data_IF_724671395705
#
_entry.id   IF_724671395705
#
_cell.length_a   1.000
_cell.length_b   1.000
_cell.length_c   1.000
_cell.angle_alpha   90.00
_cell.angle_beta   90.00
_cell.angle_gamma   90.00
#
_symmetry.space_group_name_H-M   'P 1'
#
loop_
_entity.id
_entity.type
_entity.pdbx_description
1 polymer ?
#
# COMPACT_ATOMS: atom_id res chain seq x y z
N UNK A 1 36.42 43.48 -66.63
CA UNK A 1 35.38 44.62 -66.85
C UNK A 1 33.94 44.56 -65.81
N UNK A 2 34.52 44.79 -65.00
CA UNK A 2 33.24 45.57 -64.08
C UNK A 2 32.60 47.11 -64.19
N UNK A 3 31.21 46.45 -64.19
CA UNK A 3 30.32 47.87 -65.01
C UNK A 3 28.90 47.24 -64.94
N UNK A 4 28.71 46.14 -64.05
CA UNK A 4 26.54 46.52 -64.35
C UNK A 4 25.71 47.05 -63.06
N UNK A 5 26.57 47.42 -61.85
CA UNK A 5 25.66 47.73 -61.02
C UNK A 5 25.78 49.27 -60.72
N UNK A 6 25.45 50.11 -60.58
CA UNK A 6 25.35 51.49 -60.15
C UNK A 6 24.29 51.47 -59.45
N UNK A 7 24.76 51.83 -58.03
CA UNK A 7 24.37 52.42 -57.05
C UNK A 7 22.66 53.24 -57.07
N UNK A 8 21.52 52.92 -56.81
CA UNK A 8 20.46 53.32 -57.07
C UNK A 8 19.63 52.59 -58.26
N UNK A 9 19.76 51.88 -58.91
CA UNK A 9 19.80 51.29 -60.11
C UNK A 9 18.60 50.24 -59.76
N UNK A 10 17.49 50.07 -60.98
CA UNK A 10 16.29 49.17 -60.76
C UNK A 10 16.73 47.65 -60.23
N UNK A 11 17.73 46.92 -60.39
CA UNK A 11 18.21 45.63 -60.33
C UNK A 11 18.64 46.07 -58.30
N UNK A 12 19.63 47.12 -58.05
CA UNK A 12 20.62 47.35 -56.67
C UNK A 12 18.98 47.41 -56.08
N UNK A 13 17.56 47.86 -56.50
CA UNK A 13 16.32 48.07 -55.33
C UNK A 13 15.56 46.74 -55.09
N UNK A 14 15.75 46.04 -56.47
CA UNK A 14 14.97 44.78 -56.45
C UNK A 14 16.10 43.88 -55.58
N UNK A 15 17.49 43.46 -55.48
CA UNK A 15 18.03 42.82 -54.48
C UNK A 15 17.66 43.12 -53.35
N UNK A 16 17.86 43.93 -52.72
CA UNK A 16 17.51 44.78 -51.55
C UNK A 16 16.31 44.46 -50.93
N UNK A 17 15.28 44.38 -51.53
CA UNK A 17 13.74 44.11 -51.11
C UNK A 17 13.65 42.90 -51.26
N UNK A 18 14.07 42.08 -52.13
CA UNK A 18 14.44 40.36 -51.83
C UNK A 18 15.29 40.26 -50.37
N UNK A 19 16.28 40.63 -50.66
CA UNK A 19 17.65 40.40 -49.23
C UNK A 19 16.54 40.61 -47.92
N UNK A 20 15.36 41.50 -47.92
CA UNK A 20 15.37 41.66 -46.88
C UNK A 20 13.53 41.23 -46.62
N UNK A 21 13.39 41.00 -47.52
CA UNK A 21 12.16 39.80 -47.93
C UNK A 21 12.28 38.65 -47.02
N UNK A 22 13.42 37.75 -47.64
CA UNK A 22 14.16 36.44 -47.44
C UNK A 22 14.76 36.39 -46.61
N UNK A 23 15.48 37.67 -45.89
CA UNK A 23 16.10 37.51 -44.32
C UNK A 23 14.97 37.82 -43.33
N UNK A 24 13.36 37.93 -43.69
CA UNK A 24 12.68 38.18 -42.63
C UNK A 24 12.02 36.80 -43.12
N UNK A 25 11.61 36.13 -44.04
CA UNK A 25 11.23 34.58 -43.68
C UNK A 25 12.07 33.35 -43.43
N UNK A 26 13.57 33.63 -43.64
CA UNK A 26 14.35 33.00 -42.80
C UNK A 26 14.41 33.10 -41.34
N UNK A 27 14.44 34.56 -40.77
CA UNK A 27 13.64 34.69 -39.49
C UNK A 27 13.00 33.85 -38.49
N UNK A 28 11.75 34.44 -39.86
CA UNK A 28 10.40 33.71 -39.36
C UNK A 28 10.47 32.00 -39.32
N UNK A 29 11.32 31.70 -40.20
CA UNK A 29 11.68 30.10 -40.09
C UNK A 29 12.28 29.62 -38.94
N UNK A 30 13.21 30.17 -38.75
CA UNK A 30 14.05 29.93 -37.44
C UNK A 30 13.55 30.07 -36.25
N UNK A 31 12.75 31.20 -35.83
CA UNK A 31 11.73 31.29 -34.65
C UNK A 31 11.07 30.31 -34.96
N UNK A 32 9.63 29.74 -35.62
CA UNK A 32 9.43 29.04 -35.99
C UNK A 32 9.68 27.36 -35.69
N UNK A 33 11.10 27.13 -36.18
CA UNK A 33 11.86 26.05 -36.07
C UNK A 33 12.21 26.08 -34.10
N UNK A 34 12.83 27.38 -34.09
CA UNK A 34 13.60 26.71 -32.22
C UNK A 34 11.99 27.12 -31.51
N UNK A 35 10.98 27.65 -31.69
CA UNK A 35 9.50 27.12 -31.21
C UNK A 35 9.48 26.05 -30.95
N UNK A 36 9.43 25.51 -31.85
CA UNK A 36 8.94 24.10 -31.63
C UNK A 36 10.07 22.79 -31.41
N UNK A 37 11.29 23.39 -31.60
CA UNK A 37 12.46 22.44 -30.57
C UNK A 37 12.51 22.66 -29.30
N UNK A 38 12.00 23.59 -28.61
CA UNK A 38 11.50 24.73 -27.58
C UNK A 38 10.55 23.68 -26.78
N UNK A 39 9.09 23.60 -27.65
CA UNK A 39 8.42 23.37 -27.14
C UNK A 39 7.87 21.66 -27.08
N UNK A 40 8.93 20.57 -28.14
CA UNK A 40 9.17 19.72 -28.20
C UNK A 40 9.77 18.65 -27.16
N UNK A 41 10.90 19.60 -26.97
CA UNK A 41 11.49 19.56 -25.29
C UNK A 41 11.43 19.92 -23.99
N UNK A 42 9.97 20.62 -24.20
CA UNK A 42 9.53 20.73 -23.18
C UNK A 42 8.42 19.77 -22.54
N UNK A 43 7.81 19.19 -23.97
CA UNK A 43 6.69 18.09 -23.92
C UNK A 43 7.57 16.95 -23.29
N UNK A 44 8.54 16.82 -24.00
CA UNK A 44 9.82 15.51 -23.21
C UNK A 44 10.06 15.95 -22.23
N UNK A 45 10.26 16.56 -21.61
CA UNK A 45 10.41 16.93 -19.84
C UNK A 45 9.41 16.68 -18.88
N UNK A 46 8.18 17.49 -19.44
CA UNK A 46 6.77 16.77 -18.33
C UNK A 46 6.84 15.08 -18.55
N UNK A 47 6.87 14.62 -19.72
CA UNK A 47 6.36 13.21 -19.61
C UNK A 47 7.21 12.63 -18.59
N UNK A 48 8.71 12.84 -18.92
CA UNK A 48 9.52 12.39 -18.40
C UNK A 48 9.49 12.34 -16.16
N UNK A 49 9.51 14.14 -16.51
CA UNK A 49 8.15 14.44 -14.75
C UNK A 49 7.27 13.66 -14.25
N UNK A 50 6.35 13.27 -15.10
CA UNK A 50 5.06 12.72 -14.86
C UNK A 50 5.44 11.05 -14.57
N UNK A 51 6.66 10.31 -15.49
CA UNK A 51 6.85 9.27 -15.19
C UNK A 51 7.53 9.05 -13.92
N UNK A 52 8.58 10.27 -13.44
CA UNK A 52 9.06 9.98 -12.04
C UNK A 52 8.15 10.33 -11.23
N UNK A 53 7.35 10.98 -11.70
CA UNK A 53 6.15 11.40 -10.36
C UNK A 53 5.33 9.92 -10.39
N UNK A 54 5.15 9.45 -11.53
CA UNK A 54 3.74 8.55 -10.86
C UNK A 54 4.95 7.23 -10.17
N UNK A 55 6.01 7.34 -10.50
CA UNK A 55 6.91 6.18 -10.08
C UNK A 55 6.95 6.45 -8.21
N UNK A 56 7.54 7.65 -8.24
CA UNK A 56 7.54 8.20 -6.90
C UNK A 56 6.09 8.11 -5.82
N UNK A 57 5.66 8.36 -6.44
CA UNK A 57 3.76 8.21 -6.13
C UNK A 57 3.41 6.39 -5.46
N UNK A 58 3.61 5.81 -6.48
CA UNK A 58 3.68 4.43 -6.04
C UNK A 58 4.38 3.58 -4.79
N UNK A 59 5.64 4.22 -5.31
CA UNK A 59 6.61 4.01 -3.81
C UNK A 59 6.46 4.43 -2.86
N UNK A 60 5.81 5.98 -2.41
CA UNK A 60 5.21 6.47 -1.45
C UNK A 60 3.82 6.10 -1.04
N UNK A 61 2.97 5.52 -1.69
CA UNK A 61 1.71 4.59 -1.24
C UNK A 61 1.87 3.37 -0.84
N UNK A 62 2.44 2.49 -1.34
CA UNK A 62 3.44 1.03 -1.05
C UNK A 62 4.21 1.28 0.47
N UNK A 63 5.17 2.21 0.55
CA UNK A 63 5.10 2.88 1.44
C UNK A 63 4.25 3.01 2.81
N UNK A 64 3.55 3.72 2.20
CA UNK A 64 2.53 4.36 3.01
C UNK A 64 1.64 3.02 3.85
N UNK A 65 1.20 1.83 2.54
CA UNK A 65 0.64 1.03 3.22
C UNK A 65 0.87 0.07 4.60
N UNK A 66 2.67 0.03 4.33
CA UNK A 66 3.11 -0.23 5.76
C UNK A 66 2.35 0.20 6.87
N UNK A 67 1.90 1.18 6.86
CA UNK A 67 1.26 2.06 8.12
C UNK A 67 0.03 0.98 8.88
N UNK A 68 -0.72 0.22 7.97
CA UNK A 68 -1.66 -0.56 8.27
C UNK A 68 -0.93 -1.99 8.66
N UNK A 69 0.16 -2.47 8.84
CA UNK A 69 0.77 -3.32 8.77
C UNK A 69 1.26 -3.23 10.28
N UNK A 70 1.66 -1.72 11.04
CA UNK A 70 2.35 -1.47 12.09
C UNK A 70 0.86 -1.43 13.14
N UNK A 71 -0.05 -0.89 12.31
CA UNK A 71 -1.52 -0.49 13.05
C UNK A 71 -2.03 -1.87 13.53
N UNK A 72 -1.88 -3.21 12.48
CA UNK A 72 -2.33 -4.37 12.84
C UNK A 72 -1.49 -4.78 13.87
N UNK A 73 0.25 -4.83 13.94
CA UNK A 73 0.96 -5.55 14.50
C UNK A 73 0.82 -5.21 16.43
N UNK A 74 0.37 -4.01 16.55
CA UNK A 74 -0.07 -3.21 17.74
C UNK A 74 -1.36 -3.32 18.44
N UNK A 75 -2.27 -3.69 17.40
CA UNK A 75 -3.58 -4.49 17.40
C UNK A 75 -3.13 -6.04 18.23
N UNK A 76 -2.47 -6.55 17.75
CA UNK A 76 -1.78 -8.17 17.97
C UNK A 76 -0.86 -8.28 19.08
N UNK A 77 -0.33 -6.79 20.32
CA UNK A 77 0.11 -7.14 21.19
C UNK A 77 -1.18 -6.84 22.04
N UNK A 78 -2.19 -5.96 21.49
CA UNK A 78 -3.49 -5.90 22.16
C UNK A 78 -3.96 -7.41 22.65
N UNK A 79 -4.14 -8.21 21.47
CA UNK A 79 -4.57 -9.57 21.45
C UNK A 79 -4.03 -10.44 22.05
N UNK A 80 -2.80 -10.37 22.53
CA UNK A 80 -2.06 -11.06 22.96
C UNK A 80 -2.30 -10.82 24.59
N UNK A 81 -2.20 -9.80 25.20
CA UNK A 81 -2.37 -9.55 26.64
C UNK A 81 -4.75 -10.00 26.71
N UNK A 82 -5.06 -9.54 25.64
CA UNK A 82 -6.24 -9.95 26.26
C UNK A 82 -6.42 -11.36 25.94
N UNK A 83 -5.58 -12.62 25.38
CA UNK A 83 -5.69 -14.06 25.68
C UNK A 83 -4.64 -14.39 26.96
N UNK A 84 -4.06 -13.86 26.91
CA UNK A 84 -3.28 -13.91 28.66
C UNK A 84 -3.66 -13.89 29.59
N UNK A 85 -4.82 -12.92 29.54
CA UNK A 85 -6.08 -12.85 30.96
C UNK A 85 -6.59 -13.40 30.86
N UNK A 86 -7.18 -14.04 29.78
CA UNK A 86 -8.69 -14.87 29.55
C UNK A 86 -7.85 -16.22 29.69
N UNK A 87 -6.51 -16.74 29.70
CA UNK A 87 -6.28 -18.06 29.70
C UNK A 87 -6.10 -18.04 31.53
N UNK A 88 -5.39 -16.66 32.45
CA UNK A 88 -5.51 -17.06 33.83
C UNK A 88 -6.92 -16.81 34.40
N UNK A 89 -7.66 -16.08 33.72
CA UNK A 89 -9.46 -16.52 34.39
C UNK A 89 -10.42 -17.26 33.84
N UNK A 90 -10.09 -18.03 32.98
CA UNK A 90 -10.84 -19.03 32.22
C UNK A 90 -10.02 -20.35 31.51
N UNK A 91 -8.90 -20.71 32.40
CA UNK A 91 -8.54 -22.00 32.65
C UNK A 91 -9.50 -23.39 32.04
N UNK A 92 -10.69 -23.14 32.15
CA UNK A 92 -11.50 -24.46 31.85
C UNK A 92 -11.96 -24.12 29.91
N UNK A 93 -11.24 -23.49 29.65
CA UNK A 93 -11.28 -23.00 28.21
C UNK A 93 -10.80 -23.82 27.50
N UNK A 94 -10.92 -24.60 26.11
CA UNK A 94 -10.13 -25.53 25.35
C UNK A 94 -9.15 -24.26 24.54
N UNK A 95 -8.03 -23.96 25.06
CA UNK A 95 -7.07 -23.22 24.21
C UNK A 95 -6.18 -24.25 23.19
N UNK A 96 -5.76 -23.14 22.28
CA UNK A 96 -4.86 -23.85 20.79
C UNK A 96 -3.80 -24.15 21.20
N UNK A 97 -3.19 -23.81 22.68
CA UNK A 97 -1.55 -23.89 22.66
C UNK A 97 -1.50 -25.50 23.59
N UNK A 98 -2.30 -26.03 24.21
CA UNK A 98 -2.56 -27.33 24.84
C UNK A 98 -2.63 -28.34 23.96
N UNK A 99 -3.33 -28.24 22.72
CA UNK A 99 -3.72 -29.09 21.60
C UNK A 99 -2.85 -28.95 20.47
N UNK A 100 -1.61 -27.71 20.37
CA UNK A 100 -0.91 -27.74 19.56
C UNK A 100 0.34 -28.31 20.27
N UNK A 101 0.39 -28.64 21.39
CA UNK A 101 1.49 -29.52 22.27
C UNK A 101 1.09 -30.73 22.09
N UNK A 102 -0.29 -31.50 22.23
CA UNK A 102 -0.64 -32.48 21.75
C UNK A 102 -0.07 -33.07 20.28
N UNK A 103 -0.25 -32.25 19.23
CA UNK A 103 -0.33 -32.84 18.00
C UNK A 103 1.37 -32.30 18.22
N UNK A 104 2.11 -31.71 18.38
CA UNK A 104 3.50 -31.58 18.57
C UNK A 104 4.28 -33.04 19.08
N UNK A 105 3.53 -33.18 20.31
CA UNK A 105 3.82 -34.48 20.87
C UNK A 105 4.32 -35.50 20.15
N UNK A 106 2.48 -35.98 19.34
CA UNK A 106 2.99 -37.03 18.48
C UNK A 106 3.28 -36.82 17.77
N UNK A 107 3.96 -35.92 17.06
CA UNK A 107 5.08 -35.67 16.01
C UNK A 107 6.24 -35.94 16.58
N UNK A 108 6.78 -35.53 17.48
CA UNK A 108 7.94 -35.87 18.05
C UNK A 108 8.45 -37.03 18.66
N UNK A 109 7.03 -38.17 19.27
CA UNK A 109 7.67 -39.09 19.49
C UNK A 109 7.60 -40.29 17.67
N UNK A 110 6.85 -40.02 16.98
CA UNK A 110 6.49 -40.72 16.17
C UNK A 110 7.78 -40.57 14.94
N UNK A 111 8.05 -39.33 14.70
CA UNK A 111 8.82 -38.89 13.12
C UNK A 111 10.18 -39.59 13.60
N UNK A 112 10.93 -39.93 14.82
CA UNK A 112 12.35 -40.99 14.94
C UNK A 112 11.95 -42.05 14.21
N UNK A 113 10.85 -43.03 14.05
CA UNK A 113 10.85 -43.71 13.63
C UNK A 113 10.20 -43.89 12.14
N UNK A 114 10.21 -42.97 11.36
CA UNK A 114 10.46 -42.84 10.04
C UNK A 114 11.87 -42.47 9.29
N UNK A 115 11.92 -43.53 7.59
CA UNK A 115 13.24 -42.95 7.18
C UNK A 115 13.70 -41.68 7.15
N UNK A 116 15.55 -41.17 7.55
CA UNK A 116 15.38 -39.93 7.67
C UNK A 116 15.49 -39.51 6.54
N UNK A 117 15.90 -40.40 5.42
CA UNK A 117 16.07 -40.32 3.77
C UNK A 117 14.31 -40.07 3.26
N UNK A 118 13.41 -40.10 3.70
CA UNK A 118 12.11 -40.47 3.46
C UNK A 118 11.31 -38.94 3.24
N UNK A 119 10.58 -38.65 2.44
CA UNK A 119 9.98 -37.33 1.88
C UNK A 119 8.81 -37.51 3.12
N UNK A 120 8.25 -38.31 3.87
CA UNK A 120 7.58 -38.30 5.52
C UNK A 120 7.75 -38.04 6.42
N UNK A 121 9.72 -38.06 6.54
CA UNK A 121 10.34 -37.59 7.15
C UNK A 121 10.73 -36.15 7.50
N UNK A 122 10.91 -35.47 6.04
CA UNK A 122 10.93 -34.14 6.09
C UNK A 122 9.56 -33.40 5.63
N UNK A 123 7.95 -34.20 5.71
CA UNK A 123 7.06 -33.24 5.83
C UNK A 123 6.45 -33.36 7.52
N UNK A 124 7.12 -34.28 7.78
CA UNK A 124 6.93 -33.93 9.41
C UNK A 124 7.47 -32.98 10.21
N UNK A 125 9.14 -33.17 10.59
CA UNK A 125 9.97 -31.61 10.31
C UNK A 125 9.30 -30.62 10.19
N UNK A 126 9.02 -30.15 8.88
CA UNK A 126 8.14 -28.58 8.81
C UNK A 126 6.95 -28.68 9.34
N UNK A 127 6.12 -29.58 8.91
CA UNK A 127 4.48 -29.56 10.09
C UNK A 127 5.16 -29.46 11.72
N UNK A 128 6.18 -30.26 12.16
CA UNK A 128 6.58 -29.99 13.42
C UNK A 128 7.08 -28.22 13.69
N UNK A 129 7.65 -28.03 13.14
CA UNK A 129 8.31 -26.13 12.85
C UNK A 129 6.64 -25.19 12.41
N UNK A 130 6.01 -25.32 11.74
CA UNK A 130 4.86 -24.70 11.62
C UNK A 130 3.66 -24.97 12.68
N UNK A 131 3.69 -26.03 13.24
CA UNK A 131 2.91 -26.13 14.61
C UNK A 131 3.56 -25.34 15.80
N UNK A 132 4.77 -25.51 15.78
CA UNK A 132 5.54 -24.78 16.95
C UNK A 132 5.56 -23.14 16.79
N UNK A 133 5.82 -22.63 15.26
CA UNK A 133 5.83 -21.17 15.09
C UNK A 133 4.04 -20.67 15.24
N UNK A 134 2.64 -21.35 14.83
CA UNK A 134 1.83 -21.27 15.22
C UNK A 134 1.37 -20.77 16.93
N UNK A 135 2.06 -21.70 17.72
CA UNK A 135 1.70 -21.83 19.12
C UNK A 135 2.84 -20.57 19.75
N UNK A 136 3.14 -19.94 18.88
CA UNK A 136 3.77 -19.08 19.20
C UNK A 136 3.19 -17.31 19.14
N UNK A 137 2.58 -17.53 17.83
CA UNK A 137 2.19 -16.50 17.52
C UNK A 137 0.43 -16.13 17.92
N UNK A 138 0.04 -14.75 18.10
CA UNK A 138 -1.22 -14.30 18.65
C UNK A 138 -1.75 -13.83 16.88
N UNK A 139 -2.36 -14.68 16.33
CA UNK A 139 -2.96 -14.23 14.84
C UNK A 139 -4.17 -14.08 15.44
N UNK A 140 -5.17 -13.14 14.00
CA UNK A 140 -6.64 -13.52 13.60
C UNK A 140 -7.29 -15.10 13.51
N UNK A 141 -8.08 -14.73 14.56
CA UNK A 141 -9.04 -16.24 13.94
C UNK A 141 -9.63 -16.66 12.82
N UNK A 142 -9.19 -15.98 11.91
CA UNK A 142 -8.94 -16.20 10.66
C UNK A 142 -8.03 -16.34 9.76
N UNK A 143 -6.87 -15.57 10.31
CA UNK A 143 -5.51 -15.80 9.49
C UNK A 143 -5.10 -17.32 10.65
N UNK A 144 -5.53 -17.83 11.80
CA UNK A 144 -4.90 -19.00 12.37
C UNK A 144 -5.65 -20.35 11.38
N UNK A 145 -6.97 -20.20 11.34
CA UNK A 145 -7.65 -21.02 10.45
C UNK A 145 -7.41 -21.14 9.13
N UNK A 146 -6.36 -20.01 8.42
CA UNK A 146 -6.28 -20.06 7.04
C UNK A 146 -4.81 -20.75 7.12
N UNK A 147 -3.87 -20.08 8.36
CA UNK A 147 -2.87 -21.15 8.66
C UNK A 147 -2.67 -22.67 8.85
N UNK A 148 -3.97 -23.02 9.99
CA UNK A 148 -3.98 -24.36 9.82
C UNK A 148 -4.71 -25.13 8.66
N UNK A 149 -5.71 -24.93 7.93
CA UNK A 149 -6.21 -25.09 6.35
C UNK A 149 -5.07 -25.25 5.14
N UNK A 150 -4.11 -24.49 5.72
CA UNK A 150 -2.90 -24.34 4.37
C UNK A 150 -1.87 -24.53 4.44
N UNK A 151 -1.55 -24.80 5.89
CA UNK A 151 -0.32 -25.78 6.57
C UNK A 151 -0.25 -26.20 7.33
N UNK A 152 -1.26 -26.72 7.91
CA UNK A 152 -1.09 -27.91 9.29
C UNK A 152 -1.93 -29.17 8.96
N UNK A 153 -3.31 -28.95 7.96
CA UNK A 153 -4.14 -29.87 7.77
C UNK A 153 -3.20 -30.65 6.41
N UNK A 154 -2.73 -29.82 5.36
CA UNK A 154 -2.71 -30.93 4.61
C UNK A 154 -1.54 -31.65 4.71
N UNK A 155 -0.30 -31.51 5.07
CA UNK A 155 0.83 -32.24 5.92
C UNK A 155 0.69 -33.24 6.98
N UNK A 156 -0.87 -33.39 7.78
CA UNK A 156 -1.54 -34.12 7.90
C UNK A 156 -2.21 -35.47 7.64
N UNK A 157 -2.81 -35.00 6.26
CA UNK A 157 -2.87 -36.01 5.83
C UNK A 157 -1.94 -36.60 4.70
N UNK A 158 -0.92 -35.73 4.44
CA UNK A 158 -0.39 -36.91 3.74
C UNK A 158 0.66 -37.20 4.73
N UNK A 159 0.68 -37.39 5.70
CA UNK A 159 1.31 -38.01 6.76
C UNK A 159 0.33 -39.55 7.05
N UNK A 160 -0.75 -38.88 7.43
CA UNK A 160 -2.14 -39.80 7.43
C UNK A 160 -1.93 -41.14 6.36
N UNK A 161 -1.75 -40.35 5.30
CA UNK A 161 -1.98 -41.17 4.03
C UNK A 161 -0.77 -42.16 3.83
N UNK A 162 -0.14 -41.95 4.12
CA UNK A 162 1.59 -42.41 3.72
C UNK A 162 2.36 -43.00 5.05
N UNK A 163 1.68 -43.13 6.14
CA UNK A 163 1.88 -44.04 7.13
C UNK A 163 0.75 -44.24 8.12
N UNK A 164 0.83 -45.54 8.85
CA UNK A 164 0.14 -46.46 9.94
C UNK A 164 0.47 -45.98 11.57
N UNK A 165 1.56 -45.00 11.19
CA UNK A 165 2.64 -44.44 12.60
C UNK A 165 1.24 -44.03 13.21
N UNK A 166 0.45 -43.45 12.91
CA UNK A 166 -0.41 -42.33 13.53
C UNK A 166 -2.02 -42.63 13.72
N UNK A 167 -2.98 -42.43 14.69
CA UNK A 167 -4.22 -43.31 14.46
C UNK A 167 -4.89 -42.10 13.80
N UNK A 168 -5.44 -42.28 12.83
CA UNK A 168 -5.86 -40.60 12.04
C UNK A 168 -7.74 -40.18 12.89
N UNK A 169 -8.16 -40.99 13.72
CA UNK A 169 -9.21 -40.96 14.47
C UNK A 169 -8.96 -40.06 15.27
N UNK A 170 -7.61 -39.65 15.89
CA UNK A 170 -7.23 -39.24 17.61
C UNK A 170 -6.32 -37.85 16.96
N UNK A 171 -5.98 -37.85 15.23
CA UNK A 171 -5.32 -36.81 15.05
C UNK A 171 -6.64 -35.54 14.48
N UNK A 172 -7.01 -36.45 13.97
CA UNK A 172 -8.49 -35.60 13.37
C UNK A 172 -9.58 -35.15 14.43
N UNK A 173 -9.41 -35.78 15.81
CA UNK A 173 -10.13 -35.19 16.68
C UNK A 173 -9.56 -34.03 17.04
N UNK A 174 -8.34 -33.75 17.48
CA UNK A 174 -7.34 -32.88 17.94
C UNK A 174 -7.26 -31.00 16.88
N UNK A 175 -7.17 -31.65 15.29
CA UNK A 175 -7.50 -30.87 14.80
C UNK A 175 -8.90 -29.96 14.69
N UNK A 176 -10.11 -30.95 15.10
CA UNK A 176 -11.60 -30.50 14.97
C UNK A 176 -11.48 -30.00 15.94
N UNK A 177 -10.68 -29.91 17.30
CA UNK A 177 -10.62 -29.70 18.58
C UNK A 177 -9.59 -28.00 18.63
N UNK A 178 -8.77 -28.13 17.58
CA UNK A 178 -7.75 -27.20 17.37
C UNK A 178 -8.80 -25.37 16.66
N UNK A 179 -9.75 -26.34 15.51
CA UNK A 179 -10.68 -25.28 14.74
C UNK A 179 -11.51 -24.65 15.20
N UNK A 180 -11.97 -25.73 16.32
CA UNK A 180 -12.93 -25.14 17.47
C UNK A 180 -12.24 -24.16 18.50
N UNK A 181 -11.47 -24.24 19.05
CA UNK A 181 -10.33 -23.45 19.53
C UNK A 181 -9.94 -21.81 19.57
N UNK A 182 -10.04 -21.79 18.10
CA UNK A 182 -9.28 -20.71 17.37
C UNK A 182 -10.38 -19.55 18.09
N UNK A 183 -11.53 -19.35 18.14
CA UNK A 183 -12.63 -18.92 17.95
C UNK A 183 -12.63 -18.41 20.26
N UNK A 184 -12.40 -19.10 20.74
CA UNK A 184 -12.86 -19.18 22.11
C UNK A 184 -12.74 -17.59 22.73
N UNK A 185 -11.20 -16.99 22.09
CA UNK A 185 -11.62 -15.86 22.67
C UNK A 185 -12.18 -14.84 22.42
N UNK A 186 -13.40 -14.79 21.87
CA UNK A 186 -14.04 -14.36 20.71
C UNK A 186 -15.96 -14.28 21.29
N UNK A 187 -15.96 -15.34 21.57
CA UNK A 187 -17.42 -15.81 22.50
C UNK A 187 -17.18 -16.60 23.49
N UNK A 188 -16.17 -15.81 24.62
CA UNK A 188 -16.20 -15.78 26.08
C UNK A 188 -17.51 -15.64 26.80
N UNK A 189 -18.09 -16.20 27.50
CA UNK A 189 -19.24 -15.13 28.47
C UNK A 189 -18.46 -14.46 29.85
N UNK A 190 -17.92 -13.66 29.14
CA UNK A 190 -17.53 -12.66 30.77
C UNK A 190 -18.50 -12.42 31.63
N UNK A 191 -19.69 -12.81 31.87
CA UNK A 191 -20.62 -12.37 33.23
C UNK A 191 -19.23 -13.33 34.04
N UNK A 192 -18.94 -14.26 34.63
CA UNK A 192 -18.14 -15.18 34.83
C UNK A 192 -16.70 -14.17 35.37
N UNK A 193 -16.06 -13.48 35.01
CA UNK A 193 -14.94 -13.61 35.15
C UNK A 193 -14.59 -11.94 35.93
N UNK A 194 -14.46 -11.69 37.22
CA UNK A 194 -14.08 -11.29 38.52
C UNK A 194 -12.75 -10.27 37.74
N UNK A 195 -13.12 -8.81 37.73
CA UNK A 195 -11.79 -8.03 37.68
C UNK A 195 -12.20 -6.87 36.87
N UNK A 196 -12.67 -6.68 35.74
CA UNK A 196 -13.40 -5.84 34.54
C UNK A 196 -14.33 -5.28 34.47
N UNK A 197 -14.57 -4.51 34.13
CA UNK A 197 -15.90 -4.09 33.83
C UNK A 197 -16.60 -5.23 32.44
N UNK A 198 -17.82 -5.69 32.77
CA UNK A 198 -18.41 -6.52 31.54
C UNK A 198 -17.95 -5.46 30.15
N UNK A 199 -18.50 -4.48 30.19
CA UNK A 199 -18.85 -3.76 29.00
C UNK A 199 -17.51 -3.50 28.21
N UNK A 200 -16.15 -3.13 29.54
CA UNK A 200 -15.05 -2.76 28.82
C UNK A 200 -14.41 -4.79 27.98
N UNK A 201 -14.51 -5.40 28.97
CA UNK A 201 -14.66 -6.81 28.40
C UNK A 201 -15.05 -6.95 26.91
N UNK A 202 -16.13 -7.08 26.68
CA UNK A 202 -16.90 -7.26 25.37
C UNK A 202 -16.46 -6.46 24.48
N UNK A 203 -16.20 -5.05 24.90
CA UNK A 203 -15.55 -3.90 23.68
C UNK A 203 -13.72 -4.64 23.23
N UNK A 204 -13.30 -4.97 24.54
CA UNK A 204 -12.03 -5.40 24.18
C UNK A 204 -11.58 -7.00 23.32
N UNK A 205 -13.04 -8.14 23.75
CA UNK A 205 -12.80 -9.14 22.49
C UNK A 205 -13.57 -8.51 21.52
N UNK A 206 -14.15 -7.55 20.79
CA UNK A 206 -14.11 -7.40 19.97
C UNK A 206 -13.02 -6.83 18.88
N UNK A 207 -12.78 -6.15 19.56
CA UNK A 207 -11.60 -5.18 19.09
C UNK A 207 -9.69 -5.48 18.90
N UNK A 208 -9.63 -6.45 19.77
CA UNK A 208 -8.55 -7.33 20.01
C UNK A 208 -8.43 -8.29 18.95
N UNK A 209 -9.43 -8.61 17.40
CA UNK A 209 -9.42 -9.19 16.57
C UNK A 209 -9.71 -8.76 15.58
N UNK A 210 -9.98 -7.69 15.73
CA UNK A 210 -10.22 -6.49 14.41
C UNK A 210 -8.63 -6.29 13.10
N UNK A 211 -8.66 -6.39 12.00
CA UNK A 211 -7.96 -6.02 11.32
C UNK A 211 -8.46 -4.66 10.81
N UNK A 212 -7.10 -3.48 10.59
CA UNK A 212 -7.57 -2.10 10.48
C UNK A 212 -6.92 -2.30 8.66
N UNK A 213 -7.94 -1.98 7.69
CA UNK A 213 -7.67 -1.91 6.72
C UNK A 213 -8.01 -0.19 6.25
N UNK A 214 -8.01 0.18 5.01
CA UNK A 214 -8.31 1.16 4.68
C UNK A 214 -10.31 1.90 4.96
N UNK A 215 -10.79 0.49 4.87
CA UNK A 215 -12.41 0.85 4.63
C UNK A 215 -12.87 0.85 6.50
N UNK A 216 -12.06 0.29 7.35
CA UNK A 216 -12.40 0.31 8.61
C UNK A 216 -11.44 1.38 9.84
N UNK A 217 -11.09 2.64 8.73
CA UNK A 217 -10.28 3.38 10.06
C UNK A 217 -11.44 3.85 11.39
N UNK A 218 -12.30 4.33 11.29
CA UNK A 218 -13.01 4.38 12.63
C UNK A 218 -12.76 3.45 13.60
N UNK A 219 -12.50 2.13 13.59
CA UNK A 219 -12.25 1.39 14.37
C UNK A 219 -10.63 1.70 15.25
N UNK A 220 -10.25 1.77 14.59
CA UNK A 220 -8.35 2.80 15.07
C UNK A 220 -8.85 3.69 16.08
N UNK A 221 -10.05 4.36 15.79
CA UNK A 221 -10.38 5.05 17.33
C UNK A 221 -11.01 4.53 18.03
N UNK A 222 -11.47 3.78 18.07
CA UNK A 222 -12.41 2.68 18.77
C UNK A 222 -11.31 1.80 19.87
N UNK A 223 -10.42 1.64 19.07
CA UNK A 223 -8.93 1.09 19.82
C UNK A 223 -8.05 1.88 20.39
N UNK A 224 -7.93 3.18 19.91
CA UNK A 224 -7.24 4.03 20.84
C UNK A 224 -8.05 4.39 22.32
N UNK A 225 -9.16 4.64 22.07
CA UNK A 225 -10.17 5.27 22.98
C UNK A 225 -10.33 3.58 24.31
N UNK A 226 -10.48 2.59 23.64
CA UNK A 226 -9.99 1.71 24.67
C UNK A 226 -8.55 1.09 25.44
N UNK A 227 -7.78 1.54 24.88
CA UNK A 227 -6.72 1.93 25.01
C UNK A 227 -6.60 2.81 26.36
N UNK A 228 -6.84 3.79 25.58
CA UNK A 228 -7.00 5.06 26.91
C UNK A 228 -7.58 4.60 28.10
N UNK A 229 -8.63 3.78 27.82
CA UNK A 229 -9.44 3.56 29.52
C UNK A 229 -8.40 3.04 30.44
N UNK A 230 -8.56 3.66 31.86
CA UNK A 230 -7.15 3.45 33.10
C UNK A 230 -7.39 2.15 33.67
N UNK A 231 -9.10 1.22 33.31
CA UNK A 231 -8.80 0.27 33.90
C UNK A 231 -8.27 -0.93 33.26
N UNK A 232 -7.53 -0.59 31.68
CA UNK A 232 -6.92 -1.66 31.37
C UNK A 232 -5.78 -1.96 31.97
N UNK A 233 -5.25 -3.46 32.16
CA UNK A 233 -4.43 -3.67 32.50
C UNK A 233 -3.25 -4.20 31.48
N UNK A 234 -2.73 -2.89 30.97
CA UNK A 234 -2.17 -2.95 29.59
C UNK A 234 -0.49 -2.76 30.17
N UNK A 235 0.33 -3.53 30.12
CA UNK A 235 1.97 -2.80 29.99
C UNK A 235 2.16 -2.08 29.01
N UNK A 236 3.31 -0.98 29.57
CA UNK A 236 3.16 -0.46 28.29
C UNK A 236 2.17 0.96 27.54
N UNK A 237 1.15 0.95 28.31
CA UNK A 237 0.03 1.40 27.82
C UNK A 237 0.62 2.91 26.94
N UNK A 238 0.96 3.75 27.79
CA UNK A 238 1.46 5.19 27.41
C UNK A 238 2.19 5.01 25.77
N UNK A 239 2.83 4.24 25.75
CA UNK A 239 3.75 3.74 24.28
C UNK A 239 3.32 3.54 22.98
N UNK A 240 2.06 2.11 23.36
CA UNK A 240 0.92 1.62 22.71
C UNK A 240 0.15 2.92 21.91
N UNK A 241 -0.07 4.14 22.60
CA UNK A 241 -1.19 5.00 22.70
C UNK A 241 -0.13 5.81 21.61
N UNK A 242 1.50 6.30 21.85
CA UNK A 242 1.65 7.52 21.36
C UNK A 242 2.10 6.31 20.00
N UNK A 243 2.40 5.21 19.75
CA UNK A 243 2.49 4.61 18.47
C UNK A 243 1.01 4.62 17.71
N UNK A 244 0.03 4.25 18.32
CA UNK A 244 -1.42 4.13 17.34
C UNK A 244 -1.78 6.00 17.22
N UNK A 245 -1.36 6.59 17.95
CA UNK A 245 -2.06 8.17 17.52
C UNK A 245 -1.01 8.46 16.60
N UNK A 246 0.25 8.19 16.29
CA UNK A 246 0.88 8.83 15.27
C UNK A 246 1.06 8.09 13.67
N UNK A 247 0.74 6.72 13.89
CA UNK A 247 -0.03 6.10 12.86
C UNK A 247 -0.82 6.39 12.55
N UNK A 248 -1.74 6.76 13.28
CA UNK A 248 -3.40 7.28 12.76
C UNK A 248 -3.06 8.75 12.32
N UNK A 249 -2.35 9.46 12.72
CA UNK A 249 -1.76 10.63 12.38
C UNK A 249 -1.14 10.77 10.69
N UNK A 250 -0.72 10.02 10.55
CA UNK A 250 0.08 9.20 9.21
C UNK A 250 -1.22 8.62 8.19
N UNK A 251 -1.65 7.70 8.40
CA UNK A 251 -3.20 7.57 7.81
C UNK A 251 -4.23 8.74 7.22
N UNK A 252 -4.40 9.91 8.34
CA UNK A 252 -5.37 10.47 8.20
C UNK A 252 -4.51 11.92 6.79
N UNK A 253 -3.50 11.55 6.66
CA UNK A 253 -2.64 12.12 5.43
C UNK A 253 -2.50 11.66 4.12
N UNK A 254 -2.54 9.94 4.00
CA UNK A 254 -2.60 9.26 2.76
C UNK A 254 -3.73 9.98 1.71
N UNK A 255 -5.09 10.21 2.17
CA UNK A 255 -5.46 10.99 1.69
C UNK A 255 -5.09 12.01 0.36
N UNK A 256 -5.20 13.24 1.44
CA UNK A 256 -4.20 14.49 0.77
C UNK A 256 -3.34 14.58 0.20
N UNK A 257 -2.54 13.32 0.34
CA UNK A 257 -1.46 13.27 -0.84
C UNK A 257 -1.85 12.32 -1.85
N UNK A 258 -2.53 11.73 -1.61
CA UNK A 258 -3.29 10.91 -2.90
C UNK A 258 -3.79 11.68 -4.14
N UNK A 259 -4.81 13.10 -3.42
CA UNK A 259 -5.65 13.82 -3.86
C UNK A 259 -4.35 14.97 -4.53
N UNK A 260 -3.44 15.28 -3.81
CA UNK A 260 -2.30 16.46 -4.62
C UNK A 260 -1.46 15.93 -5.67
N UNK A 261 -0.98 14.51 -5.48
CA UNK A 261 -0.63 13.27 -6.56
C UNK A 261 -1.79 13.61 -8.01
N UNK A 262 -2.95 13.06 -7.79
CA UNK A 262 -3.49 12.88 -8.90
C UNK A 262 -3.55 14.37 -9.66
N UNK A 263 -3.96 15.53 -8.70
CA UNK A 263 -3.72 16.49 -9.34
C UNK A 263 -2.76 17.37 -9.85
N UNK A 264 -1.51 16.98 -9.30
CA UNK A 264 -0.29 17.20 -10.13
C UNK A 264 -0.23 16.49 -11.81
N UNK A 265 -0.20 14.82 -11.69
CA UNK A 265 -0.65 14.21 -12.71
C UNK A 265 -1.33 14.87 -14.01
N UNK A 266 -2.28 15.19 -13.46
CA UNK A 266 -3.52 15.38 -14.43
C UNK A 266 -2.91 16.82 -14.70
N UNK A 267 -2.22 17.81 -14.39
CA UNK A 267 -1.94 19.08 -14.71
C UNK A 267 -1.27 19.16 -15.29
N UNK A 268 0.00 17.68 -15.42
CA UNK A 268 1.08 17.48 -16.45
C UNK A 268 0.90 16.89 -17.50
N UNK A 269 -0.90 16.33 -17.43
CA UNK A 269 -1.37 15.43 -18.34
C UNK A 269 -2.07 16.52 -18.96
N UNK A 270 -3.00 17.56 -18.96
CA UNK A 270 -3.73 18.54 -19.53
C UNK A 270 -3.36 19.37 -20.45
N UNK A 271 -1.95 20.25 -19.87
CA UNK A 271 -1.01 20.27 -20.69
C UNK A 271 -0.35 19.98 -22.12
N UNK A 272 -0.42 18.72 -22.09
CA UNK A 272 -0.18 18.50 -23.17
C UNK A 272 -1.15 18.29 -24.39
N UNK A 273 -2.47 18.14 -24.11
CA UNK A 273 -3.66 18.42 -24.87
C UNK A 273 -3.83 19.86 -25.46
N UNK A 274 -3.95 20.64 -24.44
CA UNK A 274 -3.72 22.33 -24.89
C UNK A 274 -3.04 22.88 -26.04
N UNK A 275 -1.56 22.10 -25.82
CA UNK A 275 -0.15 22.40 -27.10
C UNK A 275 -0.20 21.43 -28.03
N UNK A 276 -1.00 20.32 -28.41
CA UNK A 276 -1.52 19.54 -29.62
C UNK A 276 -2.79 19.99 -29.99
N UNK A 277 -3.39 21.15 -29.40
CA UNK A 277 -4.36 21.58 -30.26
C UNK A 277 -4.11 23.00 -31.17
N UNK A 278 -3.19 23.22 -30.82
CA UNK A 278 -1.97 24.34 -31.65
C UNK A 278 -1.32 23.43 -32.97
N UNK A 279 -0.87 22.47 -32.90
CA UNK A 279 -0.27 21.76 -33.75
C UNK A 279 -1.24 21.06 -34.94
N UNK A 280 -2.56 21.38 -34.87
CA UNK A 280 -2.87 20.74 -36.29
C UNK A 280 -4.04 21.62 -36.80
N UNK A 281 -3.56 23.44 -36.62
CA UNK A 281 -3.94 24.19 -37.60
C UNK A 281 -3.25 24.87 -38.39
N UNK A 282 -2.63 24.65 -39.42
CA UNK A 282 -2.06 25.64 -40.22
C UNK A 282 -2.81 26.53 -41.31
N UNK A 283 -3.83 27.11 -40.71
CA UNK A 283 -4.52 28.00 -41.39
C UNK A 283 -5.29 29.21 -40.64
N UNK A 284 -4.26 29.95 -39.79
CA UNK A 284 -4.21 30.91 -39.04
C UNK A 284 -3.48 32.06 -40.15
N UNK A 285 -4.97 33.04 -40.70
CA UNK A 285 -3.86 34.41 -40.85
C UNK A 285 -4.06 35.78 -40.64
N UNK A 286 -2.63 36.07 -40.11
CA UNK A 286 -2.35 38.02 -39.85
C UNK A 286 -2.69 37.97 -38.37
N UNK A 287 -1.30 38.42 -37.75
CA UNK A 287 -1.42 39.36 -37.22
C UNK A 287 -0.55 40.42 -37.86
N UNK A 288 -1.58 41.21 -38.08
CA UNK A 288 -0.86 42.55 -38.90
C UNK A 288 -0.01 42.99 -37.82
N UNK A 289 1.29 43.80 -37.92
CA UNK A 289 1.55 44.70 -36.78
C UNK A 289 1.96 46.09 -37.56
N UNK A 290 1.62 47.18 -36.94
CA UNK A 290 1.47 48.70 -37.02
C UNK A 290 0.75 48.99 -38.61
N UNK A 291 -0.34 49.98 -37.88
CA UNK A 291 -0.90 50.84 -38.47
C UNK A 291 -0.25 52.12 -37.48
N UNK A 292 0.96 52.57 -36.80
CA UNK A 292 1.57 53.90 -36.22
C UNK A 292 0.83 54.66 -37.16
N UNK A 293 -0.08 55.75 -36.53
CA UNK A 293 -0.40 57.06 -36.77
C UNK A 293 -0.01 57.59 -36.22
N UNK A 294 0.83 58.97 -37.02
CA UNK A 294 1.13 60.01 -36.51
C UNK A 294 1.95 61.09 -37.42
N UNK A 295 1.83 62.20 -37.75
CA UNK A 295 0.91 63.39 -36.62
C UNK A 295 0.41 64.59 -37.48
N UNK A 296 -0.24 65.36 -37.37
CA UNK A 296 -0.58 66.69 -37.66
C UNK A 296 -1.19 66.97 -38.78
N UNK A 297 -2.10 68.57 -39.02
CA UNK A 297 -2.19 69.92 -38.61
C UNK A 297 -2.90 70.59 -39.13
N UNK A 298 -4.05 71.34 -39.01
CA UNK A 298 -4.43 72.41 -39.24
C UNK A 298 -5.79 72.13 -40.41
N UNK A 299 -6.89 72.83 -40.99
CA UNK A 299 -7.49 73.80 -40.69
C UNK A 299 -9.04 73.59 -39.95
#
# INVERSE_FOLDING_TARGET
>A
MPGTLKQGDRSTRIVRDLSQSLGSELLTLWFRERLFQASKEFARQRLQTSEILAHELRNTLVKLGFVFSAINAEIGILRQRWEELLQTKAPGLEWKGPILNALIGELRERIPQLPASGELFVIGQRLLADQKELAKLYLSPHQEREWVKNKISPKWEKLLSGSSLWDPAEIRSLLERLENSLSTGMNYDFSTANGLPAELMGQWSKLAYVQITTGNLFQLDEVINLVENPALPVSHKEQMLRVLKSLRAIVHTIPEVEEKATRILESLRLGTWAEDQYRFDPDLPGLNPAREVEPGLVD
#
